data_IF_521030500073
#
_entry.id   IF_521030500073
#
_cell.length_a   1.000
_cell.length_b   1.000
_cell.length_c   1.000
_cell.angle_alpha   90.00
_cell.angle_beta   90.00
_cell.angle_gamma   90.00
#
_symmetry.space_group_name_H-M   'P 1'
#
loop_
_entity.id
_entity.type
_entity.pdbx_description
1 polymer ?
#
# COMPACT_ATOMS: atom_id res chain seq x y z
N UNK A 1 41.14 -54.61 59.37
CA UNK A 1 40.97 -53.53 59.50
C UNK A 1 40.14 -53.33 57.66
N UNK A 2 38.72 -53.34 57.88
CA UNK A 2 38.01 -53.10 55.92
C UNK A 2 38.12 -51.93 55.94
N UNK A 3 38.76 -50.87 54.69
CA UNK A 3 38.38 -49.84 53.81
C UNK A 3 36.83 -49.20 53.40
N UNK A 4 36.70 -48.48 53.79
CA UNK A 4 35.16 -47.90 53.19
C UNK A 4 34.97 -47.61 51.34
N UNK A 5 33.84 -48.03 51.12
CA UNK A 5 33.53 -47.54 49.69
C UNK A 5 33.51 -46.94 49.54
N UNK A 6 34.06 -46.17 48.50
CA UNK A 6 33.83 -44.72 47.62
C UNK A 6 32.49 -44.58 46.54
N UNK A 7 31.94 -43.40 47.48
CA UNK A 7 30.59 -42.74 46.71
C UNK A 7 30.74 -42.46 45.30
N UNK A 8 29.84 -43.07 44.81
CA UNK A 8 29.68 -42.39 43.16
C UNK A 8 28.90 -41.04 43.31
N UNK A 9 29.67 -40.06 42.59
CA UNK A 9 28.83 -38.78 42.49
C UNK A 9 27.89 -39.56 41.50
N UNK A 10 26.46 -39.08 41.52
CA UNK A 10 25.69 -39.29 40.43
C UNK A 10 25.61 -37.72 39.56
N UNK A 11 26.38 -38.10 38.64
CA UNK A 11 25.67 -36.45 38.05
C UNK A 11 24.21 -36.18 37.39
N UNK A 12 23.62 -35.75 37.90
CA UNK A 12 22.57 -35.72 36.91
C UNK A 12 22.76 -34.97 35.71
N UNK A 13 21.62 -35.73 35.29
CA UNK A 13 21.91 -35.17 33.67
C UNK A 13 21.18 -33.78 33.51
N UNK A 14 22.42 -32.53 33.23
CA UNK A 14 21.95 -31.18 32.83
C UNK A 14 21.48 -31.22 31.17
N UNK A 15 21.00 -32.23 30.55
CA UNK A 15 20.13 -32.54 29.47
C UNK A 15 18.52 -31.75 29.36
N UNK A 16 18.03 -31.66 30.68
CA UNK A 16 16.54 -31.42 30.52
C UNK A 16 16.15 -29.75 30.23
N UNK A 17 17.54 -28.84 30.79
CA UNK A 17 16.93 -27.80 30.42
C UNK A 17 17.34 -27.03 28.79
N UNK A 18 18.10 -28.06 28.31
CA UNK A 18 18.28 -27.69 26.56
C UNK A 18 17.10 -28.12 25.89
N UNK A 19 16.19 -28.85 26.37
CA UNK A 19 15.32 -29.76 25.27
C UNK A 19 14.02 -28.32 25.35
N UNK A 20 13.75 -27.51 26.58
CA UNK A 20 12.59 -26.47 26.84
C UNK A 20 13.34 -25.50 26.20
N UNK A 21 14.02 -25.21 26.17
CA UNK A 21 14.03 -23.80 25.41
C UNK A 21 14.55 -23.77 24.07
N UNK A 22 14.50 -24.68 23.50
CA UNK A 22 14.30 -25.24 21.83
C UNK A 22 12.99 -25.12 21.52
N UNK A 23 12.08 -26.13 22.34
CA UNK A 23 10.94 -25.71 22.34
C UNK A 23 9.94 -24.72 22.70
N UNK A 24 10.96 -23.52 23.60
CA UNK A 24 10.17 -22.52 24.06
C UNK A 24 10.47 -21.38 22.89
N UNK A 25 11.60 -21.57 21.84
CA UNK A 25 12.00 -21.01 21.15
C UNK A 25 11.39 -21.34 19.79
N UNK A 26 10.88 -22.34 19.32
CA UNK A 26 9.76 -23.20 18.50
C UNK A 26 8.67 -22.81 18.77
N UNK A 27 7.74 -22.51 19.75
CA UNK A 27 6.93 -21.57 19.92
C UNK A 27 6.95 -20.39 20.17
N UNK A 28 7.94 -19.78 20.49
CA UNK A 28 7.59 -18.43 20.26
C UNK A 28 8.03 -17.81 18.45
N UNK A 29 8.43 -18.51 17.83
CA UNK A 29 8.56 -18.55 16.01
C UNK A 29 7.30 -18.69 15.66
N UNK A 30 6.22 -19.48 16.29
CA UNK A 30 4.79 -19.75 16.03
C UNK A 30 3.99 -19.22 16.64
N UNK A 31 4.21 -18.28 17.87
CA UNK A 31 3.57 -17.08 18.50
C UNK A 31 4.11 -15.76 18.31
N UNK A 32 5.29 -16.22 17.58
CA UNK A 32 5.47 -14.34 17.00
C UNK A 32 4.82 -13.83 16.32
N UNK A 33 4.01 -12.58 16.90
CA UNK A 33 2.89 -11.82 15.62
C UNK A 33 3.87 -11.76 14.31
N UNK A 34 2.74 -12.35 13.46
CA UNK A 34 3.34 -11.99 12.17
C UNK A 34 3.92 -10.72 12.14
N UNK A 35 5.32 -10.14 11.84
CA UNK A 35 5.94 -8.61 11.83
C UNK A 35 5.11 -8.20 10.61
N UNK A 36 4.18 -7.40 11.36
CA UNK A 36 2.62 -6.67 11.39
C UNK A 36 3.78 -5.73 10.42
N UNK A 37 3.17 -5.63 9.18
CA UNK A 37 3.74 -5.03 8.11
C UNK A 37 3.56 -3.57 8.54
N UNK A 38 4.68 -2.59 8.27
CA UNK A 38 5.12 -1.40 9.04
C UNK A 38 3.86 -0.04 8.38
N UNK A 39 3.04 -0.75 8.00
CA UNK A 39 2.41 0.54 6.63
C UNK A 39 1.28 0.24 6.74
N UNK A 40 0.37 -0.57 7.01
CA UNK A 40 -1.47 -0.18 7.25
C UNK A 40 -1.82 0.73 7.98
N UNK A 41 -2.81 0.70 7.84
CA UNK A 41 -3.41 1.98 8.82
C UNK A 41 -4.56 0.82 9.60
N UNK A 42 -4.10 0.76 11.01
CA UNK A 42 -5.20 0.06 12.12
C UNK A 42 -6.44 0.65 12.76
N UNK A 43 -6.25 2.02 12.16
CA UNK A 43 -6.92 3.42 13.41
C UNK A 43 -8.18 2.87 12.62
N UNK A 44 -9.36 3.62 13.79
CA UNK A 44 -10.45 3.26 13.40
C UNK A 44 -11.68 4.29 12.14
N UNK A 45 -10.20 5.25 12.02
CA UNK A 45 -10.26 5.54 11.02
C UNK A 45 -9.03 5.16 9.47
N UNK A 46 -9.66 4.02 8.58
CA UNK A 46 -9.04 3.47 7.73
C UNK A 46 -8.87 4.58 6.57
N UNK A 47 -7.52 5.23 5.61
CA UNK A 47 -7.43 5.82 4.33
C UNK A 47 -7.53 4.86 3.35
N UNK A 48 -8.43 4.04 3.49
CA UNK A 48 -8.50 3.38 2.36
C UNK A 48 -9.22 3.67 1.61
N UNK A 49 -9.94 3.43 0.12
CA UNK A 49 -11.24 3.39 -0.52
C UNK A 49 -12.37 2.36 -0.34
N UNK A 50 -13.34 2.41 0.21
CA UNK A 50 -14.26 1.39 0.23
C UNK A 50 -14.51 -0.01 -0.28
N UNK A 51 -13.96 0.52 -1.48
CA UNK A 51 -14.82 -0.99 -2.28
C UNK A 51 -13.79 -2.17 -2.38
N UNK A 52 -12.48 -1.76 -1.67
CA UNK A 52 -11.27 -2.98 -1.89
C UNK A 52 -11.99 -4.09 -0.98
N UNK A 53 -13.17 -3.60 0.24
CA UNK A 53 -13.44 -5.03 0.82
C UNK A 53 -14.31 -5.80 -0.07
N UNK A 54 -14.78 -5.71 -1.06
CA UNK A 54 -15.99 -6.28 -2.28
C UNK A 54 -15.13 -6.72 -3.21
N UNK A 55 -15.76 -7.62 -3.55
CA UNK A 55 -15.44 -8.06 -5.27
C UNK A 55 -17.30 -8.02 -6.28
N UNK A 56 -16.63 -7.39 -7.26
CA UNK A 56 -17.53 -7.94 -8.31
C UNK A 56 -17.76 -9.18 -8.87
N UNK A 57 -19.01 -9.74 -8.90
CA UNK A 57 -19.54 -11.23 -9.87
C UNK A 57 -18.81 -10.96 -11.47
N UNK A 58 -17.89 -11.36 -11.53
CA UNK A 58 -17.04 -11.66 -12.85
C UNK A 58 -16.05 -10.22 -13.23
N UNK A 59 -15.10 -11.51 -14.14
CA UNK A 59 -13.67 -10.32 -14.58
C UNK A 59 -13.36 -10.01 -15.77
N UNK A 60 -14.64 -9.77 -16.36
CA UNK A 60 -14.26 -9.66 -17.75
C UNK A 60 -15.15 -8.18 -18.09
N UNK A 61 -15.26 -7.56 -17.62
CA UNK A 61 -16.31 -6.49 -17.26
C UNK A 61 -15.79 -5.47 -15.60
N UNK A 62 -16.21 -4.41 -16.04
CA UNK A 62 -16.21 -3.30 -14.58
C UNK A 62 -17.63 -3.45 -14.42
N UNK A 63 -17.39 -4.15 -12.54
CA UNK A 63 -18.64 -4.05 -12.30
C UNK A 63 -18.65 -3.48 -11.21
N UNK A 64 -19.95 -3.39 -10.44
CA UNK A 64 -20.56 -2.27 -9.49
C UNK A 64 -19.42 -2.27 -7.95
N UNK A 65 -18.41 -2.72 -7.78
CA UNK A 65 -17.27 -2.87 -6.68
C UNK A 65 -16.51 -2.52 -7.37
N UNK A 66 -16.04 -2.65 -8.51
CA UNK A 66 -14.31 -2.63 -9.05
C UNK A 66 -14.45 -1.11 -8.75
N UNK A 67 -13.15 -0.47 -9.09
CA UNK A 67 -12.38 0.66 -8.67
C UNK A 67 -11.99 1.47 -10.09
N UNK A 68 -13.08 2.30 -10.24
CA UNK A 68 -12.71 3.04 -11.73
C UNK A 68 -11.80 4.46 -11.10
N UNK A 69 -10.84 4.32 -11.97
CA UNK A 69 -10.57 6.01 -12.01
C UNK A 69 -10.01 6.27 -13.48
N UNK A 70 -9.95 7.80 -13.04
CA UNK A 70 -9.69 9.02 -14.02
C UNK A 70 -8.28 9.43 -14.22
N UNK A 71 -7.53 10.08 -14.97
CA UNK A 71 -6.41 11.10 -14.89
C UNK A 71 -7.01 12.36 -15.63
N UNK A 72 -6.05 13.28 -15.09
CA UNK A 72 -6.50 14.66 -15.87
C UNK A 72 -4.91 15.38 -15.51
N UNK A 73 -4.93 16.16 -17.00
CA UNK A 73 -3.34 17.10 -16.76
C UNK A 73 -3.77 18.70 -16.40
N UNK A 74 -3.36 19.21 -15.72
CA UNK A 74 -4.04 20.63 -14.98
C UNK A 74 -2.51 21.69 -15.56
N UNK A 75 -2.52 22.34 -16.35
CA UNK A 75 -1.40 23.24 -16.68
C UNK A 75 -0.04 22.79 -16.75
N UNK A 76 0.33 21.38 -17.27
CA UNK A 76 1.13 20.68 -17.87
C UNK A 76 1.45 21.19 -18.79
N UNK A 77 2.93 21.34 -18.99
CA UNK A 77 3.20 21.69 -20.07
C UNK A 77 3.98 20.63 -20.61
N UNK A 78 4.45 19.53 -20.51
CA UNK A 78 5.25 18.22 -20.50
C UNK A 78 4.26 16.66 -20.93
N UNK A 79 3.51 17.07 -20.22
CA UNK A 79 2.08 16.00 -19.94
C UNK A 79 1.03 16.34 -20.79
N UNK A 80 0.97 15.29 -22.13
CA UNK A 80 -0.91 15.61 -22.68
C UNK A 80 -1.43 14.29 -21.80
N UNK A 81 -3.20 14.70 -21.82
CA UNK A 81 -3.84 13.72 -20.48
C UNK A 81 -3.45 12.29 -21.43
N UNK A 82 -3.48 12.41 -22.73
CA UNK A 82 -3.26 10.45 -23.71
C UNK A 82 -2.27 9.85 -22.86
N UNK A 83 -1.31 10.96 -22.74
CA UNK A 83 0.12 10.58 -22.09
C UNK A 83 -0.18 9.74 -20.92
N UNK A 84 -0.24 10.47 -19.85
CA UNK A 84 -0.41 10.22 -18.79
C UNK A 84 -1.80 9.26 -18.34
N UNK A 85 -2.87 9.08 -19.49
CA UNK A 85 -3.39 7.91 -18.89
C UNK A 85 -2.68 6.41 -19.14
N UNK A 86 -2.03 6.72 -20.89
CA UNK A 86 -1.76 5.39 -21.03
C UNK A 86 -0.62 5.05 -20.17
N UNK A 87 0.25 6.03 -19.70
CA UNK A 87 0.87 5.43 -18.62
C UNK A 87 0.35 4.93 -17.14
N UNK A 88 -0.62 5.74 -16.65
CA UNK A 88 -1.26 5.14 -15.73
C UNK A 88 -1.64 3.83 -15.81
N UNK A 89 -2.55 3.65 -17.20
CA UNK A 89 -2.72 1.91 -17.36
C UNK A 89 -2.07 1.30 -17.39
N UNK A 90 -0.74 1.83 -17.68
CA UNK A 90 0.68 1.15 -18.03
C UNK A 90 1.14 0.53 -16.58
N UNK A 91 0.32 1.31 -15.68
CA UNK A 91 1.70 1.22 -14.06
C UNK A 91 0.42 0.33 -13.89
N UNK A 92 -0.56 0.50 -13.96
CA UNK A 92 -1.17 -0.22 -13.03
C UNK A 92 -2.33 -1.62 -13.12
N UNK A 93 -2.01 -1.56 -14.69
CA UNK A 93 -2.94 -2.66 -14.46
C UNK A 93 -2.27 -3.41 -16.20
N UNK A 94 -1.00 -2.55 -17.26
CA UNK A 94 -0.84 -3.82 -18.12
C UNK A 94 0.86 -3.57 -17.57
N UNK A 95 0.87 -4.73 -16.71
CA UNK A 95 2.02 -5.10 -16.22
C UNK A 95 2.11 -6.74 -15.86
N UNK A 96 3.31 -7.41 -15.34
CA UNK A 96 2.87 -8.80 -15.02
C UNK A 96 2.08 -8.49 -13.33
N UNK A 97 1.33 -9.61 -13.03
CA UNK A 97 0.78 -9.40 -11.97
C UNK A 97 1.16 -9.26 -10.71
N UNK A 98 2.37 -9.64 -10.49
CA UNK A 98 3.43 -9.57 -9.45
C UNK A 98 3.72 -7.89 -9.43
N UNK A 99 3.40 -7.34 -10.19
CA UNK A 99 4.06 -5.84 -10.02
C UNK A 99 3.00 -4.36 -9.98
N UNK A 100 1.55 -5.24 -10.18
CA UNK A 100 0.21 -4.21 -10.30
C UNK A 100 -0.65 -3.75 -9.00
N UNK A 101 -1.07 -3.55 -9.20
CA UNK A 101 -2.51 -3.35 -7.96
C UNK A 101 -3.50 -4.14 -8.36
N UNK A 102 -4.09 -4.23 -9.21
CA UNK A 102 -5.05 -4.74 -10.31
C UNK A 102 -4.48 -5.86 -10.04
N UNK A 103 -5.61 -7.13 -9.76
CA UNK A 103 -6.09 -8.15 -9.21
C UNK A 103 -5.52 -8.20 -8.14
N UNK A 104 -5.64 -7.08 -7.07
CA UNK A 104 -5.00 -7.97 -5.80
C UNK A 104 -6.27 -8.77 -4.59
N UNK A 105 -6.14 -8.87 -3.86
CA UNK A 105 -6.73 -9.84 -2.94
C UNK A 105 -8.54 -10.54 -3.34
N UNK A 106 -7.89 -11.37 -4.64
CA UNK A 106 -8.86 -12.33 -5.33
C UNK A 106 -9.80 -10.88 -6.17
N UNK A 107 -8.85 -10.40 -6.88
CA UNK A 107 -10.01 -9.21 -7.73
C UNK A 107 -11.02 -8.51 -6.54
N UNK A 108 -10.11 -8.02 -5.34
CA UNK A 108 -10.93 -6.82 -4.34
C UNK A 108 -10.95 -6.03 -5.21
N UNK A 109 -9.36 -5.45 -5.49
CA UNK A 109 -8.82 -4.15 -6.26
C UNK A 109 -9.00 -4.91 -7.86
N UNK A 110 -9.79 -4.07 -8.75
CA UNK A 110 -9.49 -4.70 -9.80
C UNK A 110 -10.11 -3.02 -10.94
N UNK A 111 -9.02 -2.54 -11.21
CA UNK A 111 -8.72 -1.34 -11.78
C UNK A 111 -9.53 -0.89 -13.23
N UNK A 112 -10.49 -0.09 -13.74
CA UNK A 112 -11.00 0.31 -14.66
C UNK A 112 -10.56 1.74 -15.11
N UNK A 113 -9.85 2.22 -16.07
CA UNK A 113 -9.52 3.23 -16.12
C UNK A 113 -11.00 3.78 -16.77
N UNK A 114 -11.76 5.01 -16.59
CA UNK A 114 -12.27 5.92 -17.37
C UNK A 114 -11.97 6.21 -18.59
N UNK A 115 -12.76 6.82 -19.51
CA UNK A 115 -12.65 7.01 -21.02
C UNK A 115 -12.10 8.47 -20.88
N UNK A 116 -12.10 8.84 -20.27
CA UNK A 116 -12.25 10.75 -20.66
C UNK A 116 -11.33 11.59 -18.84
N UNK A 117 -11.23 12.99 -19.58
CA UNK A 117 -10.83 13.09 -17.98
C UNK A 117 -11.32 13.74 -17.00
N UNK A 118 -10.81 13.50 -15.87
CA UNK A 118 -11.95 13.52 -14.49
C UNK A 118 -12.66 14.60 -14.23
N UNK A 119 -12.33 15.68 -14.99
CA UNK A 119 -13.31 17.29 -15.28
C UNK A 119 -14.25 17.21 -16.32
N UNK A 120 -14.27 16.21 -16.90
CA UNK A 120 -15.34 15.90 -17.60
C UNK A 120 -16.83 15.13 -17.72
N UNK A 121 -16.36 14.61 -16.59
CA UNK A 121 -17.65 14.07 -15.86
C UNK A 121 -18.69 14.80 -15.32
N UNK A 122 -20.20 15.04 -15.61
CA UNK A 122 -20.80 15.65 -14.40
C UNK A 122 -20.42 15.17 -12.66
N UNK A 123 -20.84 15.69 -12.01
CA UNK A 123 -20.36 15.70 -10.45
C UNK A 123 -21.57 14.00 -10.29
N UNK A 124 -22.65 13.88 -10.93
CA UNK A 124 -23.24 12.37 -10.19
C UNK A 124 -21.97 10.97 -10.78
N UNK A 125 -21.68 11.70 -11.82
CA UNK A 125 -20.80 10.33 -12.68
C UNK A 125 -19.75 9.83 -12.36
N UNK A 126 -18.72 11.80 -11.54
CA UNK A 126 -17.37 11.78 -11.31
C UNK A 126 -17.64 11.10 -9.89
N UNK A 127 -18.78 11.20 -9.07
CA UNK A 127 -18.92 10.13 -8.04
C UNK A 127 -18.84 9.06 -8.07
N UNK A 128 -18.65 8.39 -8.93
CA UNK A 128 -18.72 6.36 -9.18
C UNK A 128 -17.30 6.68 -9.24
N UNK A 129 -16.23 7.61 -9.70
CA UNK A 129 -15.03 7.43 -9.82
C UNK A 129 -14.65 7.05 -8.37
N UNK A 130 -13.52 6.27 -8.17
CA UNK A 130 -13.18 5.82 -6.72
C UNK A 130 -11.50 6.74 -6.50
N UNK A 131 -10.75 6.80 -7.77
CA UNK A 131 -9.76 7.19 -7.53
C UNK A 131 -9.41 8.28 -9.01
N UNK A 132 -9.14 9.46 -8.58
CA UNK A 132 -8.44 10.24 -9.75
C UNK A 132 -7.04 11.15 -9.26
N UNK A 133 -6.33 10.67 -10.82
CA UNK A 133 -4.56 11.16 -10.77
C UNK A 133 -5.45 12.19 -11.24
N UNK A 134 -4.42 13.55 -11.08
CA UNK A 134 -4.33 15.02 -11.07
C UNK A 134 -2.88 15.48 -11.38
N UNK A 135 -2.08 15.48 -12.82
CA UNK A 135 -1.06 16.10 -12.70
C UNK A 135 -1.01 17.14 -12.96
N UNK A 136 0.48 17.91 -12.78
CA UNK A 136 0.83 19.39 -13.01
C UNK A 136 1.57 19.86 -12.49
N UNK A 137 2.32 21.00 -12.75
CA UNK A 137 3.81 21.63 -12.27
C UNK A 137 3.98 21.61 -11.37
N UNK A 138 3.05 22.05 -10.23
CA UNK A 138 2.78 22.15 -8.97
C UNK A 138 1.47 21.96 -8.31
N UNK A 139 1.85 21.14 -7.09
CA UNK A 139 0.87 20.80 -6.37
C UNK A 139 0.88 21.33 -4.86
N UNK A 140 2.33 22.26 -4.00
CA UNK A 140 2.50 22.23 -2.90
C UNK A 140 1.43 23.34 -2.17
N UNK A 141 1.01 23.87 -2.56
CA UNK A 141 -0.28 24.46 -1.94
C UNK A 141 -1.80 23.58 -1.76
N UNK A 142 -1.95 22.27 -2.40
CA UNK A 142 -3.05 21.21 -1.63
C UNK A 142 -2.29 20.24 -0.69
N UNK A 143 -1.19 19.85 -1.24
CA UNK A 143 -0.30 18.75 -0.71
C UNK A 143 0.54 19.64 0.93
N UNK A 144 0.13 20.40 0.92
CA UNK A 144 0.82 21.08 2.32
C UNK A 144 2.52 21.25 2.39
N UNK A 145 3.48 21.38 1.18
CA UNK A 145 4.22 21.56 0.89
C UNK A 145 5.25 23.03 0.60
N UNK A 146 6.30 23.24 0.65
CA UNK A 146 6.85 24.15 -0.42
C UNK A 146 6.90 23.52 -1.70
N UNK A 147 6.56 24.50 -2.45
CA UNK A 147 6.67 25.21 -4.07
C UNK A 147 7.10 23.70 -4.42
N UNK A 148 7.08 22.98 -6.10
CA UNK A 148 7.55 22.08 -6.66
C UNK A 148 7.61 20.74 -6.80
N UNK A 149 7.02 20.13 -5.16
CA UNK A 149 7.80 18.92 -4.98
C UNK A 149 7.06 17.63 -4.48
N UNK A 150 5.75 17.65 -4.10
CA UNK A 150 4.83 17.40 -3.46
C UNK A 150 3.80 17.01 -4.29
N UNK A 151 4.30 14.95 -4.24
CA UNK A 151 2.92 14.74 -4.56
C UNK A 151 2.04 13.91 -3.12
N UNK A 152 0.74 13.44 -3.24
CA UNK A 152 0.31 13.16 -1.85
C UNK A 152 -1.41 12.37 -2.67
N UNK A 153 -1.75 11.71 -1.35
CA UNK A 153 -3.12 11.08 -1.84
C UNK A 153 -4.18 11.71 -0.72
N UNK A 154 -4.72 12.29 -1.33
CA UNK A 154 -6.29 12.94 -0.41
C UNK A 154 -7.06 12.16 -0.23
N UNK A 155 -7.74 12.15 0.57
CA UNK A 155 -8.96 10.71 1.23
C UNK A 155 -10.45 11.45 1.21
N UNK A 156 -11.29 11.37 0.34
CA UNK A 156 -12.45 11.80 0.10
C UNK A 156 -13.69 11.58 0.72
N UNK A 157 -14.84 11.91 1.74
CA UNK A 157 -16.01 11.57 1.89
C UNK A 157 -16.33 10.16 2.84
N UNK A 158 -16.25 10.67 4.30
CA UNK A 158 -15.19 9.50 4.66
C UNK A 158 -17.13 8.46 5.00
N UNK A 159 -16.94 7.05 5.36
CA UNK A 159 -17.99 6.45 5.05
C UNK A 159 -17.83 5.73 6.34
N UNK A 160 -18.87 5.36 7.28
CA UNK A 160 -18.69 3.92 8.44
C UNK A 160 -18.99 2.75 7.62
N UNK A 161 -18.16 1.95 7.97
CA UNK A 161 -18.27 0.35 7.33
C UNK A 161 -18.60 -0.58 8.21
N UNK A 162 -19.67 -0.89 8.57
CA UNK A 162 -20.14 -1.86 9.87
C UNK A 162 -19.82 -3.17 9.60
N UNK A 163 -19.60 -3.81 8.52
CA UNK A 163 -19.25 -5.02 8.23
C UNK A 163 -18.00 -4.88 8.46
N UNK A 164 -17.05 -4.30 8.35
CA UNK A 164 -15.38 -4.39 8.70
C UNK A 164 -14.89 -3.40 10.22
N UNK A 165 -15.88 -2.56 10.55
CA UNK A 165 -16.02 -2.17 11.89
C UNK A 165 -14.97 -0.51 12.11
N UNK A 166 -14.53 0.07 10.92
CA UNK A 166 -13.71 0.99 10.31
C UNK A 166 -14.70 1.88 9.57
N UNK A 167 -14.12 3.26 9.40
CA UNK A 167 -14.23 4.29 8.64
C UNK A 167 -13.75 4.09 7.39
N UNK A 168 -13.79 4.56 6.27
CA UNK A 168 -13.52 4.18 4.89
C UNK A 168 -13.36 5.35 3.87
N UNK A 169 -13.15 5.29 3.08
CA UNK A 169 -13.42 6.88 1.78
C UNK A 169 -13.83 6.19 0.88
N UNK A 170 -14.45 7.18 0.30
CA UNK A 170 -15.75 7.08 -1.39
C UNK A 170 -14.33 7.49 -2.09
N UNK A 171 -14.06 8.15 -1.77
CA UNK A 171 -12.85 8.82 -2.94
C UNK A 171 -11.56 9.19 -2.28
N UNK A 172 -10.44 8.88 -3.75
CA UNK A 172 -8.86 9.24 -3.56
C UNK A 172 -9.12 10.14 -4.34
N UNK A 173 -8.10 11.17 -4.29
CA UNK A 173 -7.48 12.50 -5.50
C UNK A 173 -5.96 11.67 -5.23
N UNK A 174 -5.51 11.41 -5.99
CA UNK A 174 -4.04 11.89 -5.92
C UNK A 174 -3.49 12.53 -6.77
N UNK A 175 -2.85 13.19 -6.45
CA UNK A 175 -1.75 14.57 -6.92
C UNK A 175 -0.41 14.14 -7.42
N UNK A 176 -0.11 14.35 -8.97
CA UNK A 176 1.15 14.11 -9.24
C UNK A 176 1.84 15.24 -9.94
N UNK A 177 3.13 15.99 -9.20
CA UNK A 177 3.98 16.43 -10.08
C UNK A 177 5.03 16.25 -10.98
N UNK A 178 4.78 17.21 -12.07
CA UNK A 178 5.62 16.77 -13.75
C UNK A 178 7.14 16.39 -13.27
N UNK A 179 7.60 17.08 -12.12
CA UNK A 179 9.35 16.70 -11.78
C UNK A 179 9.39 15.33 -10.84
N UNK A 180 8.28 14.59 -11.14
CA UNK A 180 8.60 13.44 -10.33
C UNK A 180 7.35 12.26 -10.59
N UNK A 181 6.07 12.45 -10.36
CA UNK A 181 4.73 11.39 -10.94
C UNK A 181 4.37 11.32 -12.27
N UNK A 182 4.46 12.53 -12.95
CA UNK A 182 4.45 13.27 -14.02
C UNK A 182 5.56 12.28 -15.22
N UNK A 183 6.79 11.47 -14.57
CA UNK A 183 8.01 11.22 -15.68
C UNK A 183 7.27 10.34 -16.32
N UNK A 184 7.75 10.34 -17.08
CA UNK A 184 6.60 8.60 -18.04
C UNK A 184 8.02 7.38 -18.15
N UNK A 185 8.71 7.40 -16.80
CA UNK A 185 9.92 6.50 -16.63
C UNK A 185 9.68 5.67 -14.93
N UNK A 186 10.74 4.89 -14.80
CA UNK A 186 10.29 4.26 -13.49
C UNK A 186 9.85 4.84 -12.26
N UNK A 187 11.25 6.22 -12.17
CA UNK A 187 10.43 7.34 -11.13
C UNK A 187 9.01 7.45 -11.44
N UNK A 188 8.47 7.87 -12.63
CA UNK A 188 7.12 8.48 -12.08
C UNK A 188 5.94 7.17 -11.87
N UNK A 189 6.46 5.71 -12.45
CA UNK A 189 5.75 4.52 -11.77
C UNK A 189 5.98 4.19 -10.29
N UNK A 190 7.35 4.34 -9.88
CA UNK A 190 7.53 4.72 -8.22
C UNK A 190 6.59 5.68 -7.78
N UNK A 191 6.10 6.54 -7.84
CA UNK A 191 5.60 7.70 -7.35
C UNK A 191 3.56 7.32 -7.82
N UNK A 192 3.66 6.87 -8.52
CA UNK A 192 2.11 6.55 -9.26
C UNK A 192 1.59 5.49 -7.99
N UNK A 193 2.84 4.38 -8.04
CA UNK A 193 2.19 3.10 -7.19
C UNK A 193 1.72 3.62 -5.98
N UNK A 194 3.14 4.63 -5.47
CA UNK A 194 3.49 4.81 -3.76
C UNK A 194 2.13 5.74 -3.32
N UNK A 195 1.98 6.60 -3.99
CA UNK A 195 0.48 7.54 -3.79
C UNK A 195 -1.14 6.30 -4.26
N UNK A 196 -0.98 5.55 -4.96
CA UNK A 196 -1.84 4.86 -4.58
C UNK A 196 -1.73 3.48 -3.87
N UNK A 197 -0.79 3.24 -3.50
CA UNK A 197 -0.92 2.73 -1.91
C UNK A 197 -1.22 3.31 -0.90
N UNK A 198 -1.34 4.24 -1.01
CA UNK A 198 -2.52 5.13 0.32
C UNK A 198 -3.45 5.29 -0.39
N UNK A 199 -3.99 4.54 -1.15
CA UNK A 199 -5.73 4.53 -1.61
C UNK A 199 -5.90 3.14 -1.46
N UNK A 200 -5.10 2.45 -1.07
CA UNK A 200 -5.16 0.99 -0.48
C UNK A 200 -4.91 0.72 1.24
N UNK A 201 -4.46 1.94 1.99
CA UNK A 201 -4.53 2.03 3.33
C UNK A 201 -3.51 2.22 3.55
N UNK A 202 -1.98 2.28 3.03
CA UNK A 202 -0.83 2.01 3.18
C UNK A 202 -0.32 3.52 3.74
N UNK A 203 0.74 3.36 4.63
CA UNK A 203 1.37 4.21 4.75
C UNK A 203 2.67 4.75 4.75
N UNK A 204 3.04 6.04 4.86
CA UNK A 204 4.70 6.67 4.97
C UNK A 204 5.36 5.88 6.07
N UNK A 205 6.79 5.76 5.85
CA UNK A 205 7.39 5.28 7.21
C UNK A 205 7.60 6.73 7.87
N UNK A 206 6.81 6.13 9.48
CA UNK A 206 6.72 7.13 10.26
C UNK A 206 8.57 7.64 11.25
N UNK A 207 9.35 6.67 11.11
CA UNK A 207 10.77 7.09 11.94
C UNK A 207 11.34 5.50 11.34
N UNK A 208 12.46 5.79 11.22
CA UNK A 208 13.78 4.62 10.63
C UNK A 208 13.50 3.20 10.68
N UNK A 209 12.85 2.97 11.99
CA UNK A 209 12.22 1.34 12.41
C UNK A 209 11.57 0.79 11.38
N UNK A 210 10.54 2.11 10.85
CA UNK A 210 9.27 1.47 9.82
C UNK A 210 9.90 1.24 8.54
N UNK A 211 10.94 1.36 8.28
CA UNK A 211 11.20 1.19 7.19
C UNK A 211 11.33 -0.40 7.13
N UNK A 212 11.03 -1.02 6.58
CA UNK A 212 11.01 -2.29 6.02
C UNK A 212 10.84 -2.75 4.25
N UNK A 213 12.50 -3.06 4.12
CA UNK A 213 12.53 -3.02 2.48
C UNK A 213 12.44 -4.71 2.07
N UNK A 214 11.82 -4.75 0.92
CA UNK A 214 11.46 -3.79 -0.12
C UNK A 214 10.10 -3.36 0.39
N UNK A 215 9.60 -1.86 -0.17
CA UNK A 215 8.71 -1.19 0.24
C UNK A 215 8.26 0.01 -0.79
N UNK A 216 7.15 -0.08 -1.05
CA UNK A 216 7.15 1.36 -2.43
C UNK A 216 6.33 2.12 -1.35
N UNK A 217 5.93 1.93 -0.45
CA UNK A 217 5.73 3.28 0.35
C UNK A 217 7.14 3.61 0.85
N UNK A 218 8.06 3.39 1.05
CA UNK A 218 9.42 4.26 1.07
C UNK A 218 9.59 5.46 0.37
N UNK A 219 9.83 6.35 0.55
CA UNK A 219 9.62 7.87 -0.63
C UNK A 219 11.25 8.77 -0.01
N UNK A 220 11.46 9.51 -1.51
CA UNK A 220 12.55 10.19 -1.25
C UNK A 220 12.29 11.45 -0.31
N UNK A 221 11.99 11.50 0.46
CA UNK A 221 11.79 13.20 1.27
C UNK A 221 11.29 12.57 2.74
N UNK A 222 11.20 11.14 3.18
CA UNK A 222 11.05 11.44 4.75
C UNK A 222 13.02 11.20 5.24
N UNK A 223 13.32 12.53 6.07
CA UNK A 223 14.93 12.26 6.95
C UNK A 223 15.00 11.02 7.61
N UNK A 224 14.18 9.93 6.79
CA UNK A 224 14.45 8.33 7.82
C UNK A 224 15.22 7.58 7.12
N UNK A 225 16.30 7.96 6.17
CA UNK A 225 16.92 7.08 5.78
C UNK A 225 16.44 6.08 4.49
N UNK A 226 15.10 5.87 4.29
CA UNK A 226 14.15 5.31 3.35
C UNK A 226 14.08 5.77 1.95
N UNK A 227 15.09 5.96 1.92
CA UNK A 227 15.13 7.27 0.27
C UNK A 227 15.28 6.38 -0.94
N UNK A 228 15.96 5.16 -0.96
CA UNK A 228 16.26 4.21 -1.99
C UNK A 228 14.25 3.43 -2.50
N UNK A 229 14.12 3.43 -3.09
CA UNK A 229 13.17 2.49 -3.77
C UNK A 229 14.08 1.33 -3.98
N UNK A 230 13.97 -0.05 -3.95
CA UNK A 230 14.74 -1.02 -4.53
C UNK A 230 14.06 -1.37 -5.47
N UNK A 231 12.68 -1.14 -5.99
CA UNK A 231 11.93 -1.29 -6.79
C UNK A 231 10.65 -0.02 -7.40
N UNK A 232 10.15 0.26 -8.38
CA UNK A 232 9.33 0.78 -8.80
C UNK A 232 7.80 0.49 -8.87
N UNK A 233 7.64 -1.01 -8.41
CA UNK A 233 6.32 -1.55 -8.56
C UNK A 233 6.32 -1.72 -6.69
N UNK A 234 4.84 -2.11 -6.31
CA UNK A 234 4.76 -3.31 -5.30
C UNK A 234 5.24 -4.42 -4.58
N UNK A 235 5.77 -4.20 -3.57
CA UNK A 235 6.59 -5.53 -2.91
C UNK A 235 5.60 -6.40 -2.51
N UNK A 236 5.75 -7.67 -2.42
CA UNK A 236 5.09 -8.97 -1.50
C UNK A 236 4.24 -8.41 -0.33
N UNK A 237 5.34 -7.16 0.25
CA UNK A 237 4.71 -6.93 1.94
C UNK A 237 4.01 -6.12 1.75
N UNK A 238 3.66 -5.22 0.55
CA UNK A 238 3.02 -4.12 -0.21
C UNK A 238 1.64 -4.71 -0.22
N UNK A 239 1.60 -5.93 -1.21
CA UNK A 239 0.45 -6.80 -1.47
C UNK A 239 -0.16 -7.40 -0.36
N UNK A 240 0.40 -7.99 0.71
CA UNK A 240 0.22 -8.39 1.84
C UNK A 240 -0.18 -7.33 3.49
N UNK A 241 0.16 -6.51 3.44
CA UNK A 241 -0.31 -5.57 4.04
C UNK A 241 -1.99 -4.57 3.36
N UNK A 242 -1.88 -4.61 2.19
CA UNK A 242 -3.35 -4.39 1.30
C UNK A 242 -4.13 -5.42 1.77
N UNK A 243 -3.72 -6.70 1.56
CA UNK A 243 -4.58 -7.95 1.99
C UNK A 243 -5.40 -7.88 3.36
N UNK A 244 -4.65 -7.47 4.36
CA UNK A 244 -4.93 -7.42 5.74
C UNK A 244 -5.88 -6.01 6.22
N UNK A 245 -5.70 -4.95 5.34
CA UNK A 245 -6.62 -4.38 5.65
C UNK A 245 -7.73 -4.48 4.61
N UNK A 246 -8.03 -5.41 3.83
CA UNK A 246 -9.07 -5.58 2.99
C UNK A 246 -9.69 -6.38 3.75
N UNK A 247 -9.44 -6.87 5.17
CA UNK A 247 -10.10 -7.78 6.14
C UNK A 247 -10.59 -7.42 7.15
N UNK A 248 -10.13 -5.85 7.34
CA UNK A 248 -10.10 -5.30 8.27
C UNK A 248 -9.14 -4.47 9.49
N UNK A 249 -8.14 -5.49 9.42
CA UNK A 249 -6.89 -5.47 9.78
C UNK A 249 -7.16 -6.18 11.24
#
# INVERSE_FOLDING_TARGET
MRLPPRGRARRRASWIGFGWAAVALAVAGIVAPAAGASHHNTDPTQTHVRNMHYASPGADAPGSLDEQYCGEVTGSSYLTHAQATSFLRDTLVNQSDEKIWDGTGDYRIDLWLAPNSCSSYPQPERNSIEIEYHYAADWSSVCGGSYGYYNCAQSQNPLYNADYGHTDYQWKVIRLVDSSGGQLNEKGRAFINHETGHAWGLLDPRFEGDCHTPSIMHGVRTGYGCENWPNWWPSSYDFASVVESMNGG
#
